data_IF_582948928185
#
_entry.id   IF_582948928185
#
_cell.length_a   1.000
_cell.length_b   1.000
_cell.length_c   1.000
_cell.angle_alpha   90.00
_cell.angle_beta   90.00
_cell.angle_gamma   90.00
#
_symmetry.space_group_name_H-M   'P 1'
#
loop_
_entity.id
_entity.type
_entity.pdbx_description
1 polymer ?
#
# COMPACT_ATOMS: atom_id res chain seq x y z
N UNK A 1 -6.54 -20.12 12.58
CA UNK A 1 -7.41 -18.71 12.48
C UNK A 1 -6.96 -17.99 11.23
N UNK A 2 -7.36 -17.00 10.90
CA UNK A 2 -7.09 -16.39 9.43
C UNK A 2 -7.01 -14.59 9.59
N UNK A 3 -5.80 -14.20 9.70
CA UNK A 3 -5.92 -12.80 10.10
C UNK A 3 -6.21 -12.21 8.60
N UNK A 4 -6.65 -11.08 8.28
CA UNK A 4 -6.95 -10.58 7.20
C UNK A 4 -6.52 -8.69 7.16
N UNK A 5 -5.29 -9.26 7.37
CA UNK A 5 -4.23 -7.41 7.23
C UNK A 5 -4.97 -6.31 6.44
N UNK A 6 -5.70 -7.17 5.00
CA UNK A 6 -5.96 -6.23 4.38
C UNK A 6 -7.58 -5.60 4.80
N UNK A 7 -8.32 -6.38 5.47
CA UNK A 7 -9.60 -5.73 6.22
C UNK A 7 -9.48 -4.96 7.35
N UNK A 8 -8.22 -5.08 8.20
CA UNK A 8 -7.87 -4.35 9.16
C UNK A 8 -7.68 -2.51 8.93
N UNK A 9 -6.95 -2.38 7.93
CA UNK A 9 -7.00 -1.04 7.51
C UNK A 9 -8.27 -0.33 6.62
N UNK A 10 -9.72 -1.23 6.61
CA UNK A 10 -10.81 -0.67 6.26
C UNK A 10 -11.93 -0.81 7.78
N UNK A 11 -11.38 -0.94 8.30
CA UNK A 11 -12.25 -0.72 9.76
C UNK A 11 -13.02 0.36 10.42
N UNK A 12 -14.66 0.39 9.62
CA UNK A 12 -15.15 1.84 9.79
C UNK A 12 -15.04 2.21 11.47
N UNK A 13 -14.96 1.09 12.35
CA UNK A 13 -15.27 1.93 13.65
C UNK A 13 -13.31 2.46 14.11
N UNK A 14 -12.57 2.76 13.43
CA UNK A 14 -11.69 2.69 13.56
C UNK A 14 -11.35 4.23 12.60
N UNK A 15 -11.26 3.69 10.99
CA UNK A 15 -11.30 4.56 10.40
C UNK A 15 -12.49 5.36 9.60
N UNK A 16 -12.63 6.64 9.63
CA UNK A 16 -13.43 7.67 9.30
C UNK A 16 -13.56 7.26 7.56
N UNK A 17 -14.20 6.62 6.80
CA UNK A 17 -14.22 6.63 5.20
C UNK A 17 -13.30 5.83 5.06
N UNK A 18 -13.47 4.42 5.19
CA UNK A 18 -12.30 3.28 4.88
C UNK A 18 -11.82 2.59 3.80
N UNK A 19 -12.77 3.14 2.54
CA UNK A 19 -12.59 2.73 1.67
C UNK A 19 -12.06 3.79 0.20
N UNK A 20 -11.87 5.64 1.06
CA UNK A 20 -11.74 6.23 0.68
C UNK A 20 -9.81 6.42 0.71
N UNK A 21 -9.55 6.41 -0.23
CA UNK A 21 -7.61 6.53 -0.10
C UNK A 21 -7.70 7.99 0.03
N UNK A 22 -7.11 8.42 1.01
CA UNK A 22 -6.77 9.62 1.26
C UNK A 22 -5.55 10.07 2.11
N UNK A 23 -4.47 10.65 1.41
CA UNK A 23 -3.00 10.51 1.49
C UNK A 23 -2.76 11.57 2.36
N UNK A 24 -3.62 12.26 3.20
CA UNK A 24 -3.53 13.06 4.10
C UNK A 24 -4.52 12.95 5.53
N UNK A 25 -4.87 11.45 5.38
CA UNK A 25 -5.36 10.99 6.43
C UNK A 25 -4.32 11.17 7.83
N UNK A 26 -4.61 11.65 9.05
CA UNK A 26 -3.80 11.37 9.74
C UNK A 26 -4.31 9.89 10.60
N UNK A 27 -3.13 8.91 11.02
CA UNK A 27 -3.15 8.00 11.24
C UNK A 27 -2.19 7.75 12.23
N UNK A 28 -2.96 7.52 13.34
CA UNK A 28 -2.02 7.42 14.69
C UNK A 28 -1.51 5.59 14.80
N UNK A 29 -1.94 4.90 13.92
CA UNK A 29 -1.83 3.44 14.00
C UNK A 29 -2.46 2.74 13.48
N UNK A 30 -1.70 1.72 12.58
CA UNK A 30 -2.09 0.82 11.53
C UNK A 30 -1.44 -0.90 11.61
N UNK A 31 -1.99 -1.91 11.37
CA UNK A 31 -1.78 -3.08 11.17
C UNK A 31 -0.84 -3.54 10.31
N UNK A 32 -0.27 -2.68 9.46
CA UNK A 32 -0.41 -3.16 8.14
C UNK A 32 1.87 -3.78 8.53
N UNK A 33 2.33 -3.47 9.25
CA UNK A 33 3.61 -4.17 9.95
C UNK A 33 3.41 -4.93 11.10
N UNK A 34 2.07 -5.03 11.80
CA UNK A 34 1.79 -6.04 12.66
C UNK A 34 2.09 -5.22 13.95
N UNK A 35 1.76 -5.95 14.97
CA UNK A 35 1.61 -4.77 16.63
C UNK A 35 2.39 -6.44 17.49
N UNK A 36 3.19 -5.13 18.35
CA UNK A 36 3.65 -6.16 19.60
C UNK A 36 5.14 -6.38 18.91
N UNK A 37 5.44 -7.62 20.03
CA UNK A 37 7.46 -8.23 19.76
C UNK A 37 7.29 -8.48 18.12
N UNK A 38 6.34 -9.19 17.38
CA UNK A 38 6.55 -9.52 16.37
C UNK A 38 5.99 -8.08 15.17
N UNK A 39 6.38 -7.10 15.62
CA UNK A 39 6.64 -5.90 14.61
C UNK A 39 7.41 -5.91 13.37
N UNK A 40 6.93 -5.92 12.10
CA UNK A 40 7.87 -6.09 11.24
C UNK A 40 8.91 -5.05 11.41
N UNK A 41 10.24 -5.93 11.77
CA UNK A 41 11.88 -5.08 11.61
C UNK A 41 11.86 -4.20 10.96
N UNK A 42 11.91 -4.58 9.45
CA UNK A 42 12.35 -3.70 8.51
C UNK A 42 10.84 -2.22 8.29
N UNK A 43 9.94 -2.01 9.24
CA UNK A 43 9.31 -1.01 8.81
C UNK A 43 9.70 0.09 8.98
N UNK A 44 11.16 0.97 9.33
CA UNK A 44 11.29 1.65 9.00
C UNK A 44 11.78 1.98 7.81
N UNK A 45 12.89 0.84 7.46
CA UNK A 45 13.45 0.91 6.32
C UNK A 45 12.46 0.95 5.22
N UNK A 46 11.45 0.52 5.23
CA UNK A 46 10.49 -0.06 3.55
C UNK A 46 9.70 1.31 3.76
N UNK A 47 9.50 2.35 4.67
CA UNK A 47 9.14 3.54 4.82
C UNK A 47 10.26 4.18 3.77
N UNK A 48 11.21 4.45 4.20
CA UNK A 48 12.60 5.32 3.72
C UNK A 48 12.40 4.80 2.06
N UNK A 49 12.77 3.66 1.58
CA UNK A 49 12.41 3.21 0.38
C UNK A 49 11.30 3.43 -0.57
N UNK A 50 9.90 3.70 0.25
CA UNK A 50 8.79 3.62 -0.67
C UNK A 50 9.14 5.35 -1.29
N UNK A 51 9.31 6.00 0.45
CA UNK A 51 9.55 7.30 0.14
C UNK A 51 10.45 8.08 -0.77
N UNK A 52 11.51 6.83 -1.02
CA UNK A 52 12.82 7.22 -2.05
C UNK A 52 12.14 6.94 -3.43
N UNK A 53 11.61 6.04 -3.89
CA UNK A 53 11.19 5.19 -4.56
C UNK A 53 10.21 5.86 -5.41
N UNK A 54 9.18 6.46 -5.01
CA UNK A 54 8.05 7.25 -5.17
C UNK A 54 8.56 8.86 -5.49
N UNK A 55 9.23 9.60 -4.83
CA UNK A 55 9.31 10.84 -4.99
C UNK A 55 10.46 10.70 -6.21
N UNK A 56 11.34 9.89 -6.51
CA UNK A 56 12.41 9.50 -7.71
C UNK A 56 11.72 9.56 -8.96
N UNK A 57 10.49 8.03 -8.52
CA UNK A 57 10.06 8.30 -9.71
C UNK A 57 8.24 9.43 -10.39
N UNK A 58 8.28 10.51 -9.40
CA UNK A 58 7.57 11.24 -9.53
C UNK A 58 8.22 12.45 -10.31
N UNK A 59 9.23 12.31 -9.75
CA UNK A 59 10.46 13.45 -10.22
C UNK A 59 10.93 13.76 -11.82
N UNK A 60 10.85 12.05 -12.12
CA UNK A 60 11.05 11.83 -13.59
C UNK A 60 9.99 11.71 -14.75
N UNK A 61 8.77 11.15 -13.97
CA UNK A 61 7.51 11.34 -14.30
C UNK A 61 6.42 11.52 -13.82
N UNK A 62 6.21 12.61 -13.93
CA UNK A 62 5.23 13.25 -12.93
C UNK A 62 3.78 13.36 -13.67
N UNK A 63 3.67 13.20 -14.56
CA UNK A 63 2.47 12.62 -15.35
C UNK A 63 2.88 11.17 -15.79
N UNK A 64 1.93 10.18 -15.35
CA UNK A 64 1.33 9.02 -15.45
C UNK A 64 0.12 8.67 -15.21
N UNK A 65 -0.13 7.39 -15.63
CA UNK A 65 -1.35 6.50 -16.05
C UNK A 65 -1.28 4.84 -15.87
N UNK A 66 -2.48 4.49 -15.51
CA UNK A 66 -2.44 2.54 -15.66
C UNK A 66 -3.42 2.63 -16.76
N UNK A 67 -2.96 1.87 -17.95
CA UNK A 67 -4.45 1.66 -18.86
C UNK A 67 -4.93 0.42 -18.27
N UNK A 68 -6.27 0.39 -18.70
CA UNK A 68 -7.28 -0.42 -18.10
C UNK A 68 -6.88 -1.61 -18.07
N UNK A 69 -6.06 -2.62 -18.70
CA UNK A 69 -5.50 -4.10 -18.62
C UNK A 69 -4.09 -4.00 -18.37
N UNK A 70 -3.90 -2.80 -17.67
CA UNK A 70 -2.18 -2.80 -16.95
C UNK A 70 -2.37 -3.19 -15.80
N UNK A 71 -3.09 -3.94 -15.38
CA UNK A 71 -2.75 -4.54 -13.61
C UNK A 71 -3.35 -5.87 -13.66
N UNK A 72 -2.17 -6.56 -13.28
CA UNK A 72 -2.34 -8.31 -13.53
C UNK A 72 -2.30 -8.69 -11.85
N UNK A 73 -3.68 -8.93 -11.31
CA UNK A 73 -3.47 -9.63 -9.94
C UNK A 73 -2.62 -10.95 -9.64
N UNK A 74 -1.99 -11.10 -8.69
CA UNK A 74 -1.21 -11.95 -7.71
C UNK A 74 -2.32 -12.79 -7.51
N UNK A 75 -2.07 -14.40 -7.86
CA UNK A 75 -2.86 -15.63 -7.42
C UNK A 75 -2.36 -15.96 -6.20
N UNK A 76 -2.48 -15.47 -5.19
CA UNK A 76 -2.32 -16.00 -3.83
C UNK A 76 -2.79 -16.66 -2.82
N UNK A 77 -2.92 -17.48 -2.03
CA UNK A 77 -3.40 -17.44 -0.87
C UNK A 77 -3.06 -16.52 0.18
N UNK A 78 -2.11 -16.33 0.47
CA UNK A 78 -0.58 -15.62 1.69
C UNK A 78 -1.16 -14.02 1.27
N UNK A 79 -0.67 -14.08 -0.03
CA UNK A 79 -0.32 -12.33 -0.72
C UNK A 79 -1.22 -11.42 -1.52
N UNK A 80 -1.62 -10.78 -1.05
CA UNK A 80 -2.64 -9.47 -1.93
C UNK A 80 -1.58 -8.59 -2.32
N UNK A 81 -1.46 -8.37 -3.76
CA UNK A 81 -0.60 -7.88 -4.28
C UNK A 81 -1.09 -8.02 -6.05
N UNK A 82 -0.02 -7.14 -6.87
CA UNK A 82 -0.03 -7.62 -8.57
C UNK A 82 1.61 -8.26 -8.60
N UNK A 83 0.94 -8.79 -9.65
CA UNK A 83 2.22 -10.02 -10.83
C UNK A 83 2.57 -8.64 -11.42
N UNK A 84 1.59 -8.04 -12.12
CA UNK A 84 2.17 -7.01 -12.53
C UNK A 84 1.51 -6.10 -12.89
N UNK A 85 2.25 -4.37 -12.78
CA UNK A 85 1.80 -3.07 -12.96
C UNK A 85 1.90 -2.39 -14.23
N UNK A 86 1.19 -2.40 -15.15
CA UNK A 86 2.08 -1.54 -16.41
C UNK A 86 1.52 0.04 -16.15
N UNK A 87 2.67 0.71 -16.59
CA UNK A 87 2.97 2.38 -16.28
C UNK A 87 2.94 2.77 -17.50
N UNK A 88 1.89 3.59 -17.75
CA UNK A 88 2.11 4.82 -19.39
C UNK A 88 2.96 5.78 -18.71
N UNK A 89 3.79 6.69 -19.28
CA UNK A 89 4.58 7.91 -18.89
C UNK A 89 4.87 8.52 -20.07
N UNK A 90 4.27 10.22 -19.79
CA UNK A 90 4.08 11.24 -20.89
C UNK A 90 5.78 11.56 -21.08
#
# INVERSE_FOLDING_TARGET
MLLLNGASGRDERRFAEPDRFDVRREIDFHLGFGYGRHICLGASLTRLESRIGIEEFLRRWPEYGIPEDGVERMHSSNVRGFAGLTIEVG
#
